data_IF_170121380137
#
_entry.id   IF_170121380137
#
_cell.length_a   1.000
_cell.length_b   1.000
_cell.length_c   1.000
_cell.angle_alpha   90.00
_cell.angle_beta   90.00
_cell.angle_gamma   90.00
#
_symmetry.space_group_name_H-M   'P 1'
#
loop_
_entity.id
_entity.type
_entity.pdbx_description
1 polymer ?
#
# COMPACT_ATOMS: atom_id res chain seq x y z
N UNK A 1 -26.30 -20.17 -18.30
CA UNK A 1 -24.71 -18.25 -18.09
C UNK A 1 -23.42 -19.51 -18.45
N UNK A 2 -22.64 -18.56 -19.31
CA UNK A 2 -21.40 -19.18 -19.67
C UNK A 2 -20.71 -18.39 -18.84
N UNK A 3 -19.60 -19.21 -17.68
CA UNK A 3 -18.68 -18.72 -16.73
C UNK A 3 -17.28 -18.72 -17.52
N UNK A 4 -16.19 -18.22 -17.62
CA UNK A 4 -15.01 -18.07 -18.29
C UNK A 4 -14.44 -18.10 -16.99
N UNK A 5 -14.19 -19.34 -17.01
CA UNK A 5 -12.54 -19.61 -15.96
C UNK A 5 -11.02 -18.88 -15.88
N UNK A 6 -10.50 -18.68 -17.35
CA UNK A 6 -9.59 -18.02 -17.62
C UNK A 6 -9.90 -16.53 -17.39
N UNK A 7 -11.31 -16.19 -17.36
CA UNK A 7 -11.58 -14.35 -17.37
C UNK A 7 -11.24 -14.15 -15.52
N UNK A 8 -11.70 -14.88 -14.53
CA UNK A 8 -11.40 -15.40 -13.31
C UNK A 8 -10.44 -15.31 -12.62
N UNK A 9 -9.41 -16.41 -13.72
CA UNK A 9 -8.56 -16.29 -12.96
C UNK A 9 -7.20 -15.23 -13.47
N UNK A 10 -7.21 -14.46 -14.42
CA UNK A 10 -6.60 -13.11 -14.78
C UNK A 10 -7.34 -11.88 -14.00
N UNK A 11 -8.33 -12.08 -13.47
CA UNK A 11 -8.96 -11.36 -12.97
C UNK A 11 -8.47 -11.37 -10.90
N UNK A 12 -7.85 -12.01 -10.67
CA UNK A 12 -7.67 -12.36 -9.18
C UNK A 12 -5.73 -12.22 -9.33
N UNK A 13 -5.42 -12.87 -10.71
CA UNK A 13 -3.84 -12.36 -10.87
C UNK A 13 -3.39 -10.96 -10.76
N UNK A 14 -4.59 -10.11 -11.54
CA UNK A 14 -4.28 -8.59 -11.78
C UNK A 14 -4.71 -8.29 -10.11
N UNK A 15 -5.51 -8.65 -9.52
CA UNK A 15 -5.54 -8.25 -7.49
C UNK A 15 -4.53 -8.69 -7.00
N UNK A 16 -3.68 -9.62 -7.51
CA UNK A 16 -2.23 -10.10 -6.45
C UNK A 16 -1.39 -9.19 -6.90
N UNK A 17 -1.13 -8.53 -7.82
CA UNK A 17 0.14 -7.35 -9.15
C UNK A 17 -0.44 -5.94 -8.45
N UNK A 18 -1.59 -5.99 -8.17
CA UNK A 18 -2.19 -4.39 -7.87
C UNK A 18 -1.71 -4.41 -5.92
N UNK A 19 -0.68 -4.39 -6.25
CA UNK A 19 0.49 -4.03 -5.04
C UNK A 19 1.54 -3.17 -5.34
N UNK A 20 2.01 -2.16 -4.08
CA UNK A 20 3.19 -1.40 -4.17
C UNK A 20 2.83 0.04 -3.78
N UNK A 21 3.92 0.56 -3.72
CA UNK A 21 3.75 2.27 -3.22
C UNK A 21 4.31 3.24 -4.40
N UNK A 22 3.27 3.56 -5.15
CA UNK A 22 3.53 4.74 -6.17
C UNK A 22 4.16 5.46 -5.80
N UNK A 23 5.10 5.85 -7.37
CA UNK A 23 6.00 6.93 -7.36
C UNK A 23 5.87 8.27 -6.69
N UNK A 24 6.79 9.13 -6.20
CA UNK A 24 6.32 10.47 -5.86
C UNK A 24 6.02 10.05 -3.86
N UNK A 25 5.54 8.95 -3.35
CA UNK A 25 5.23 8.33 -2.05
C UNK A 25 6.74 9.02 -0.86
N UNK A 26 6.50 9.26 -0.08
CA UNK A 26 7.98 9.53 0.67
C UNK A 26 7.56 8.33 1.34
N UNK A 27 8.94 7.88 2.13
CA UNK A 27 8.92 6.74 2.75
C UNK A 27 10.29 7.14 4.11
N UNK A 28 9.60 6.96 5.18
CA UNK A 28 10.91 7.25 6.30
C UNK A 28 11.48 6.28 6.71
N UNK A 29 12.59 7.22 6.46
CA UNK A 29 14.26 6.08 6.45
C UNK A 29 14.92 6.80 7.51
N UNK A 30 16.49 5.85 7.77
CA UNK A 30 17.07 6.38 9.03
C UNK A 30 17.96 7.56 8.44
N UNK A 31 17.65 7.76 7.00
CA UNK A 31 18.23 9.45 6.50
C UNK A 31 16.70 10.66 6.40
N UNK A 32 15.91 10.45 7.08
CA UNK A 32 14.71 11.21 6.70
C UNK A 32 13.67 10.48 5.66
N UNK A 33 12.86 11.00 5.56
CA UNK A 33 11.70 10.92 4.00
C UNK A 33 12.37 11.05 3.21
N UNK A 34 12.50 10.00 2.08
CA UNK A 34 12.86 10.06 1.11
C UNK A 34 11.82 9.72 -0.16
N UNK A 35 11.91 10.04 -1.62
CA UNK A 35 11.33 9.19 -2.43
C UNK A 35 11.20 8.08 -2.55
N UNK A 36 10.30 7.21 -3.06
CA UNK A 36 10.37 5.67 -2.48
C UNK A 36 10.93 4.93 -3.78
N UNK A 37 11.07 5.99 -5.03
CA UNK A 37 11.58 5.62 -6.53
C UNK A 37 13.24 5.27 -6.01
N UNK A 38 13.57 6.71 -5.14
CA UNK A 38 15.01 6.54 -4.96
C UNK A 38 15.71 5.25 -4.29
N UNK A 39 14.90 4.31 -3.58
CA UNK A 39 15.99 3.31 -2.54
C UNK A 39 15.86 2.22 -3.52
N UNK A 40 17.07 1.59 -2.71
CA UNK A 40 17.39 0.45 -3.43
C UNK A 40 17.78 -0.47 -2.15
N UNK A 41 18.29 -2.15 -2.45
CA UNK A 41 18.29 -3.15 -1.65
C UNK A 41 20.00 -2.27 -1.04
N UNK A 42 19.82 -2.70 0.73
CA UNK A 42 20.53 -2.17 1.40
C UNK A 42 20.28 -1.32 2.23
N UNK A 43 19.43 0.06 1.42
CA UNK A 43 18.88 1.25 2.34
C UNK A 43 18.22 0.56 3.07
N UNK A 44 18.53 1.52 4.60
CA UNK A 44 17.69 1.17 5.78
C UNK A 44 16.39 2.10 6.13
N UNK A 45 15.28 1.08 6.10
CA UNK A 45 13.87 1.95 5.90
C UNK A 45 13.43 1.66 7.68
N UNK A 46 12.71 3.11 8.13
CA UNK A 46 11.97 2.80 9.61
C UNK A 46 10.63 1.99 9.83
N UNK A 47 10.88 1.08 10.02
CA UNK A 47 9.41 -0.13 9.84
C UNK A 47 8.69 0.30 11.03
N UNK A 48 7.68 0.01 11.23
CA UNK A 48 6.81 -0.05 12.50
C UNK A 48 6.94 -1.45 13.29
N UNK A 49 6.80 -2.26 12.92
CA UNK A 49 7.38 -3.62 13.74
C UNK A 49 8.59 -4.05 14.58
N UNK A 50 9.79 -3.78 13.60
CA UNK A 50 11.43 -4.15 13.87
C UNK A 50 12.59 -2.89 14.17
N UNK A 51 11.78 -1.72 13.48
CA UNK A 51 12.55 -0.22 13.97
C UNK A 51 13.64 -0.55 12.63
N UNK A 52 14.82 0.01 12.69
CA UNK A 52 15.60 -0.17 11.15
C UNK A 52 15.83 -0.80 10.88
N UNK A 53 15.36 -1.41 9.47
CA UNK A 53 15.64 -2.50 8.55
C UNK A 53 16.06 -2.42 7.49
N UNK A 54 17.23 -2.98 7.07
CA UNK A 54 17.17 -2.88 4.98
C UNK A 54 16.95 -3.64 4.31
N UNK A 55 16.16 -2.84 3.51
CA UNK A 55 15.58 -3.03 2.13
C UNK A 55 16.30 -4.68 1.70
N UNK A 56 15.82 -5.78 1.54
CA UNK A 56 16.25 -6.79 0.88
C UNK A 56 16.44 -6.85 -1.04
N UNK A 57 15.18 -5.97 -1.03
CA UNK A 57 14.86 -6.45 -2.75
C UNK A 57 13.93 -4.75 -3.50
N UNK A 58 14.01 -4.44 -4.25
CA UNK A 58 13.27 -3.00 -4.72
C UNK A 58 12.82 -3.81 -6.42
N UNK A 59 11.38 -3.47 -6.63
CA UNK A 59 11.14 -4.35 -7.65
C UNK A 59 10.89 -3.04 -8.64
N UNK A 60 10.43 -2.67 -9.52
CA UNK A 60 9.81 -1.06 -10.47
C UNK A 60 9.01 -1.86 -11.16
N UNK A 61 7.73 -1.67 -11.17
CA UNK A 61 6.85 -1.63 -12.83
C UNK A 61 5.45 -0.81 -12.64
N UNK A 62 5.86 -0.54 -13.94
CA UNK A 62 4.31 -0.39 -14.55
C UNK A 62 3.55 -1.15 -14.54
N UNK A 63 2.28 -0.49 -13.50
CA UNK A 63 0.86 -1.59 -13.70
C UNK A 63 -0.37 -0.87 -14.16
N UNK A 64 -1.53 -1.58 -14.58
CA UNK A 64 -2.82 -1.20 -15.19
C UNK A 64 -3.53 -1.64 -13.92
N UNK A 65 -4.41 -0.58 -12.92
CA UNK A 65 -5.14 -1.32 -12.08
C UNK A 65 -6.19 -0.35 -11.79
N UNK A 66 -7.13 -0.66 -10.93
CA UNK A 66 -8.06 0.35 -10.26
C UNK A 66 -7.16 0.45 -8.87
N UNK A 67 -7.29 1.84 -8.48
CA UNK A 67 -6.85 2.23 -7.18
C UNK A 67 -7.48 3.38 -6.59
N UNK A 68 -7.20 3.12 -5.50
CA UNK A 68 -7.87 3.68 -4.39
C UNK A 68 -7.23 5.05 -4.12
N UNK A 69 -7.83 6.97 -4.34
CA UNK A 69 -7.48 8.16 -3.92
C UNK A 69 -7.45 7.82 -2.21
N UNK A 70 -6.35 8.26 -1.56
CA UNK A 70 -7.20 8.47 0.07
C UNK A 70 -6.73 9.61 0.17
N UNK A 71 -7.96 10.74 0.92
CA UNK A 71 -8.02 12.05 1.27
C UNK A 71 -7.36 12.35 2.61
N UNK A 72 -6.64 12.85 2.42
CA UNK A 72 -5.59 13.85 3.54
C UNK A 72 -6.40 13.81 4.79
N UNK A 73 -5.85 13.13 5.91
CA UNK A 73 -6.44 12.91 7.31
C UNK A 73 -7.84 12.02 7.21
N UNK A 74 -8.14 11.20 6.36
CA UNK A 74 -9.09 10.22 6.70
C UNK A 74 -9.25 9.04 6.87
N UNK A 75 -7.68 8.67 7.69
CA UNK A 75 -7.58 7.36 8.11
C UNK A 75 -6.82 8.14 9.62
N UNK A 76 -7.37 9.23 9.93
CA UNK A 76 -6.94 10.12 10.94
C UNK A 76 -5.57 11.19 10.92
N UNK A 77 -5.41 11.82 12.12
CA UNK A 77 -4.52 13.06 11.97
C UNK A 77 -3.39 12.71 11.68
N UNK A 78 -2.96 13.81 10.25
CA UNK A 78 -2.10 13.34 8.82
C UNK A 78 -2.22 11.87 8.50
N UNK A 79 -3.09 11.24 8.46
CA UNK A 79 -2.91 9.90 8.07
C UNK A 79 -4.42 9.86 6.37
N UNK A 80 -3.68 9.77 5.66
CA UNK A 80 -2.47 10.48 4.90
C UNK A 80 -2.17 11.76 5.38
N UNK A 81 -1.20 12.62 5.17
CA UNK A 81 -0.15 13.72 5.16
C UNK A 81 -1.08 14.52 4.35
N UNK A 82 -0.81 13.94 3.44
CA UNK A 82 -1.71 14.86 1.83
C UNK A 82 -2.49 13.64 1.07
N UNK A 83 -3.23 13.54 0.01
CA UNK A 83 -3.78 13.19 -0.98
C UNK A 83 -3.01 11.49 -1.44
N UNK A 84 -3.64 11.00 -1.63
CA UNK A 84 -2.32 9.26 -1.74
C UNK A 84 -3.32 8.49 -2.56
N UNK A 85 -2.49 7.98 -3.37
CA UNK A 85 -3.14 7.05 -4.55
C UNK A 85 -2.56 5.68 -3.96
N UNK A 86 -3.28 4.33 -3.68
CA UNK A 86 -3.18 3.45 -3.78
C UNK A 86 -3.36 2.06 -4.92
N UNK A 87 -2.99 1.21 -5.55
CA UNK A 87 -3.61 0.23 -5.98
C UNK A 87 -4.10 -0.44 -4.88
N UNK A 88 -5.15 -1.20 -5.73
CA UNK A 88 -6.13 -1.51 -4.80
C UNK A 88 -5.77 -2.83 -3.90
N UNK A 89 -4.98 -3.64 -4.43
CA UNK A 89 -4.54 -4.42 -3.60
C UNK A 89 -3.74 -4.76 -2.34
N UNK A 90 -3.01 -3.25 -2.59
CA UNK A 90 -1.95 -2.41 -1.54
C UNK A 90 -2.65 -2.59 0.13
N UNK A 91 -2.19 -3.92 0.67
CA UNK A 91 -2.49 -3.84 2.56
C UNK A 91 -2.16 -2.90 3.08
N UNK A 92 -2.79 -2.01 4.21
CA UNK A 92 -2.38 -1.38 4.91
C UNK A 92 -2.63 -1.10 6.61
N UNK A 93 -2.40 -0.77 7.48
CA UNK A 93 -2.60 -1.25 8.62
C UNK A 93 -3.54 0.10 9.30
N UNK A 94 -4.51 -0.46 9.27
CA UNK A 94 -5.97 0.28 10.01
C UNK A 94 -5.98 0.60 11.08
N UNK A 95 -5.72 1.21 12.23
CA UNK A 95 -6.38 1.67 13.66
C UNK A 95 -6.87 2.31 14.30
N UNK A 96 -7.80 3.33 13.27
CA UNK A 96 -9.60 3.99 13.53
C UNK A 96 -10.56 2.72 13.77
N UNK A 97 -11.99 3.46 14.07
CA UNK A 97 -12.83 2.58 14.15
C UNK A 97 -13.30 1.89 12.74
N UNK A 98 -12.75 1.79 11.49
CA UNK A 98 -13.03 0.75 10.54
C UNK A 98 -12.49 -0.11 11.20
N UNK A 99 -11.70 -0.55 11.44
CA UNK A 99 -10.99 -2.10 11.90
C UNK A 99 -11.99 -2.31 12.97
N UNK A 100 -12.06 -2.00 13.60
CA UNK A 100 -13.31 -2.72 14.89
C UNK A 100 -14.67 -3.16 14.12
N UNK A 101 -14.72 -2.06 13.51
CA UNK A 101 -16.38 -2.11 12.66
C UNK A 101 -16.48 -2.93 11.35
N UNK A 102 -14.95 -3.31 11.02
CA UNK A 102 -15.26 -4.66 9.47
C UNK A 102 -14.16 -5.72 10.11
N UNK A 103 -13.43 -5.59 11.13
CA UNK A 103 -12.85 -7.01 11.43
C UNK A 103 -13.06 -7.52 13.00
N UNK A 104 -13.74 -6.32 13.57
CA UNK A 104 -13.83 -6.93 15.03
C UNK A 104 -12.52 -6.31 15.99
N UNK A 105 -11.16 -6.16 15.33
CA UNK A 105 -10.30 -6.24 15.88
C UNK A 105 -9.81 -4.85 16.59
N UNK A 106 -8.73 -4.34 17.30
CA UNK A 106 -8.57 -2.95 17.34
C UNK A 106 -7.73 -2.21 15.91
N UNK A 107 -7.15 -2.86 15.23
CA UNK A 107 -6.17 -2.97 14.35
C UNK A 107 -6.14 -4.22 13.54
N UNK A 108 -5.85 -3.87 12.13
CA UNK A 108 -5.90 -4.79 11.21
C UNK A 108 -5.61 -4.36 9.67
N UNK A 109 -4.62 -5.70 9.37
CA UNK A 109 -4.12 -5.19 8.34
C UNK A 109 -5.93 -5.39 6.61
N UNK A 110 -5.32 -4.47 5.96
CA UNK A 110 -6.50 -4.24 5.12
C UNK A 110 -6.27 -3.48 3.48
N UNK A 111 -6.99 -4.14 2.67
CA UNK A 111 -6.54 -3.54 1.30
C UNK A 111 -7.33 -2.18 1.15
N UNK A 112 -6.77 -1.16 0.21
CA UNK A 112 -7.24 -0.27 -0.14
C UNK A 112 -8.72 -0.29 -0.59
N UNK A 113 -8.90 -1.40 -1.35
CA UNK A 113 -10.40 -1.74 -2.16
C UNK A 113 -11.36 -2.10 -1.12
N UNK A 114 -11.03 -2.60 0.20
CA UNK A 114 -11.80 -3.18 1.33
C UNK A 114 -12.11 -1.61 2.18
N UNK A 115 -11.96 -0.25 1.65
CA UNK A 115 -11.95 0.87 2.25
C UNK A 115 -12.46 1.80 1.79
N UNK A 116 -13.05 1.67 0.44
CA UNK A 116 -13.65 2.26 -0.47
C UNK A 116 -14.81 2.65 0.17
N UNK A 117 -15.23 3.99 0.40
CA UNK A 117 -16.29 4.59 0.89
C UNK A 117 -17.17 5.38 -0.31
N UNK A 118 -16.54 5.97 -1.00
CA UNK A 118 -17.16 6.41 -2.33
C UNK A 118 -16.76 8.43 -2.05
N UNK A 119 -16.66 8.44 -0.19
CA UNK A 119 -16.11 9.75 -0.50
C UNK A 119 -14.78 10.79 -0.25
N UNK A 120 -14.46 9.95 1.37
CA UNK A 120 -12.71 9.96 1.45
C UNK A 120 -11.92 9.51 0.63
N UNK A 121 -12.67 7.77 0.81
CA UNK A 121 -11.51 6.71 -0.28
C UNK A 121 -12.50 6.81 -1.41
N UNK A 122 -12.17 6.96 -2.54
CA UNK A 122 -12.85 6.36 -4.29
C UNK A 122 -12.09 5.65 -4.77
N UNK A 123 -12.41 4.96 -5.59
CA UNK A 123 -11.68 4.12 -6.61
C UNK A 123 -11.40 4.71 -7.72
N UNK A 124 -10.47 4.94 -8.61
CA UNK A 124 -10.07 5.56 -9.78
C UNK A 124 -9.70 4.11 -10.71
N UNK A 125 -10.58 3.83 -11.79
CA UNK A 125 -10.88 2.87 -12.51
C UNK A 125 -9.65 3.40 -13.53
N UNK A 126 -9.36 2.03 -14.17
CA UNK A 126 -8.16 1.72 -15.04
C UNK A 126 -6.73 2.97 -14.69
N UNK A 127 -6.50 3.29 -13.68
CA UNK A 127 -5.35 3.96 -12.74
C UNK A 127 -3.94 3.09 -13.76
N UNK A 128 -3.36 4.04 -14.20
CA UNK A 128 -1.62 3.60 -14.84
C UNK A 128 -0.83 3.87 -13.48
N UNK A 129 -0.33 3.24 -13.12
CA UNK A 129 0.75 3.39 -11.42
C UNK A 129 2.23 3.01 -11.73
N UNK A 130 3.22 4.02 -11.57
CA UNK A 130 4.78 3.17 -11.52
C UNK A 130 4.73 2.98 -9.99
N UNK A 131 5.03 1.57 -9.74
CA UNK A 131 5.02 1.05 -8.39
C UNK A 131 6.45 0.53 -8.46
N UNK A 132 6.66 0.86 -7.00
CA UNK A 132 7.89 0.55 -6.25
C UNK A 132 7.59 -0.64 -5.22
N UNK A 133 8.15 -1.56 -5.11
CA UNK A 133 7.73 -2.88 -4.41
C UNK A 133 9.28 -3.12 -4.00
N UNK A 134 8.88 -3.09 -2.61
CA UNK A 134 9.86 -3.30 -1.35
C UNK A 134 9.50 -4.42 -0.77
N UNK A 135 10.64 -5.44 -0.38
CA UNK A 135 11.27 -6.59 -0.08
C UNK A 135 11.90 -6.67 1.11
N UNK A 136 11.21 -7.24 2.22
CA UNK A 136 12.59 -7.38 3.21
C UNK A 136 13.02 -8.69 4.03
N UNK A 137 13.22 -9.26 4.99
CA UNK A 137 13.79 -10.79 5.08
C UNK A 137 12.71 -11.23 5.76
N UNK A 138 11.12 -10.05 6.13
CA UNK A 138 10.24 -10.75 6.49
C UNK A 138 9.19 -9.92 6.30
N UNK A 139 7.83 -10.16 6.70
CA UNK A 139 7.16 -9.09 5.98
C UNK A 139 7.08 -7.63 6.93
N UNK A 140 7.09 -6.69 6.82
CA UNK A 140 7.03 -5.53 7.29
C UNK A 140 6.33 -4.43 6.88
N UNK A 141 5.94 -3.49 7.64
CA UNK A 141 5.22 -2.25 7.48
C UNK A 141 5.86 -0.93 7.71
N UNK A 142 5.61 -0.24 6.69
CA UNK A 142 6.75 0.90 6.70
C UNK A 142 5.87 2.11 6.38
N UNK A 143 6.53 3.72 6.92
CA UNK A 143 5.74 4.81 7.13
C UNK A 143 5.95 4.83 5.94
N UNK A 144 4.61 5.49 4.72
CA UNK A 144 4.62 6.31 3.16
C UNK A 144 3.55 7.24 3.49
N UNK A 145 4.10 8.75 3.75
CA UNK A 145 3.06 9.99 3.42
C UNK A 145 2.23 9.48 4.68
N UNK A 146 2.27 9.23 5.82
CA UNK A 146 1.71 9.04 7.13
C UNK A 146 0.77 7.75 6.68
N UNK A 147 1.02 6.80 6.06
CA UNK A 147 -0.07 5.81 5.89
C UNK A 147 0.85 4.58 6.75
N UNK A 148 0.74 3.59 6.82
CA UNK A 148 1.18 2.32 7.63
C UNK A 148 0.78 1.07 6.41
N UNK A 149 1.72 1.12 5.60
CA UNK A 149 1.75 0.18 4.61
C UNK A 149 2.70 -1.00 4.23
N UNK A 150 2.00 -2.06 4.10
CA UNK A 150 2.47 -3.55 4.18
C UNK A 150 3.18 -4.19 3.15
N UNK A 151 5.07 -4.39 3.38
CA UNK A 151 5.80 -4.51 2.67
C UNK A 151 5.69 -6.13 2.49
N UNK A 152 6.03 -7.29 1.94
CA UNK A 152 6.20 -8.72 1.67
C UNK A 152 7.13 -9.02 2.37
N UNK A 153 7.92 -10.41 2.56
CA UNK A 153 9.38 -10.70 2.48
C UNK A 153 9.44 -11.09 1.07
N UNK A 154 10.93 -11.05 1.17
CA UNK A 154 11.60 -11.57 -0.70
C UNK A 154 11.58 -12.65 -0.63
#
# INVERSE_FOLDING_TARGET
>A
MYFDANLASDVAQNIQRSWGIAAGTQILTAKGAVDVESLKAGDRIITRDAGMVAVARVEIETIECDAIRIRAGSLGHDRPEQDTLLPEGQKLLIRDWRSKAMTGKAQALMTAAALVDGEFLKKVEDARLKVIRLYFDQPRIVYADGLELHCPAA
#
